data_IF_820616679156
#
_entry.id   IF_820616679156
#
_cell.length_a   1.000
_cell.length_b   1.000
_cell.length_c   1.000
_cell.angle_alpha   90.00
_cell.angle_beta   90.00
_cell.angle_gamma   90.00
#
_symmetry.space_group_name_H-M   'P 1'
#
loop_
_entity.id
_entity.type
_entity.pdbx_description
1 polymer ?
#
# COMPACT_ATOMS: atom_id res chain seq x y z
N UNK A 1 6.46 -30.90 -15.86
CA UNK A 1 7.22 -29.86 -15.78
C UNK A 1 7.74 -29.31 -17.16
N UNK A 2 7.78 -30.72 -17.57
CA UNK A 2 9.13 -30.20 -18.69
C UNK A 2 7.62 -30.19 -19.63
N UNK A 3 6.59 -30.52 -19.78
CA UNK A 3 5.45 -30.14 -21.01
C UNK A 3 4.98 -29.16 -20.87
N UNK A 4 5.24 -28.17 -20.04
CA UNK A 4 4.67 -26.61 -19.91
C UNK A 4 4.51 -26.12 -21.50
N UNK A 5 3.75 -25.66 -22.02
CA UNK A 5 3.82 -24.83 -23.31
C UNK A 5 4.19 -23.66 -22.50
N UNK A 6 5.33 -22.98 -23.66
CA UNK A 6 5.88 -21.59 -23.60
C UNK A 6 4.62 -20.61 -22.86
N UNK A 7 3.81 -20.68 -23.71
CA UNK A 7 2.26 -19.44 -23.02
C UNK A 7 2.32 -19.94 -21.31
N UNK A 8 2.39 -20.95 -21.15
CA UNK A 8 1.75 -21.64 -19.72
C UNK A 8 2.89 -20.92 -18.89
N UNK A 9 4.20 -21.43 -19.39
CA UNK A 9 5.30 -20.76 -18.30
C UNK A 9 5.73 -19.05 -18.15
N UNK A 10 4.79 -18.44 -19.22
CA UNK A 10 5.03 -17.04 -19.43
C UNK A 10 4.15 -16.57 -18.75
N UNK A 11 2.74 -17.21 -18.28
CA UNK A 11 1.90 -17.25 -17.67
C UNK A 11 1.62 -17.49 -15.93
N UNK A 12 2.99 -18.48 -15.76
CA UNK A 12 3.32 -18.59 -14.63
C UNK A 12 4.03 -17.09 -14.25
N UNK A 13 4.70 -16.85 -14.68
CA UNK A 13 6.00 -15.92 -14.56
C UNK A 13 5.12 -14.65 -14.38
N UNK A 14 3.93 -14.17 -14.78
CA UNK A 14 3.16 -13.17 -15.13
C UNK A 14 2.71 -13.17 -13.27
N UNK A 15 2.20 -14.06 -12.94
CA UNK A 15 1.49 -14.53 -12.22
C UNK A 15 2.44 -14.33 -10.66
N UNK A 16 4.12 -14.77 -10.74
CA UNK A 16 5.09 -14.33 -9.65
C UNK A 16 4.83 -12.80 -9.67
N UNK A 17 5.22 -12.32 -11.03
CA UNK A 17 4.87 -10.60 -10.64
C UNK A 17 3.96 -9.91 -10.62
N UNK A 18 2.59 -10.32 -10.39
CA UNK A 18 1.62 -9.59 -9.59
C UNK A 18 1.78 -9.78 -8.23
N UNK A 19 1.94 -11.30 -7.77
CA UNK A 19 2.26 -11.21 -6.62
C UNK A 19 3.02 -10.53 -6.02
N UNK A 20 4.35 -10.35 -6.53
CA UNK A 20 5.68 -9.14 -5.90
C UNK A 20 5.02 -8.05 -5.99
N UNK A 21 4.31 -7.11 -7.22
CA UNK A 21 3.69 -6.17 -7.43
C UNK A 21 2.77 -5.60 -6.20
N UNK A 22 1.59 -7.21 -5.86
CA UNK A 22 0.73 -7.09 -5.24
C UNK A 22 1.46 -6.60 -3.67
N UNK A 23 2.39 -7.43 -3.12
CA UNK A 23 3.03 -7.49 -1.86
C UNK A 23 3.84 -5.95 -1.61
N UNK A 24 4.21 -5.71 -2.71
CA UNK A 24 4.66 -4.26 -2.41
C UNK A 24 3.85 -3.56 -2.75
N UNK A 25 2.58 -2.96 -3.18
CA UNK A 25 1.61 -1.98 -3.08
C UNK A 25 0.78 -2.22 -1.54
N UNK A 26 0.92 -3.41 -1.09
CA UNK A 26 0.49 -3.95 0.56
C UNK A 26 1.37 -2.93 1.66
N UNK A 27 2.44 -3.43 1.43
CA UNK A 27 3.17 -2.94 2.40
C UNK A 27 3.58 -1.41 2.30
N UNK A 28 3.45 -0.57 1.08
CA UNK A 28 3.31 0.98 0.94
C UNK A 28 2.15 0.96 1.64
N UNK A 29 1.10 0.47 1.31
CA UNK A 29 -0.23 0.75 1.82
C UNK A 29 -0.13 0.81 3.38
N UNK A 30 0.32 -0.08 4.16
CA UNK A 30 0.25 -0.15 5.80
C UNK A 30 1.10 0.66 5.79
N UNK A 31 2.51 1.06 5.58
CA UNK A 31 2.96 2.27 6.00
C UNK A 31 2.85 3.28 6.01
N UNK A 32 1.98 3.82 4.72
CA UNK A 32 1.31 5.10 4.64
C UNK A 32 0.17 5.33 5.65
N UNK A 33 -0.62 4.54 5.52
CA UNK A 33 -1.65 4.07 6.45
C UNK A 33 -1.16 4.02 7.78
N UNK A 34 0.02 3.57 8.35
CA UNK A 34 0.13 3.77 9.92
C UNK A 34 0.90 5.43 10.36
N UNK A 35 1.50 6.03 9.02
CA UNK A 35 2.26 7.44 9.31
C UNK A 35 0.67 8.45 9.41
N UNK A 36 -0.37 8.01 8.65
CA UNK A 36 -1.54 8.75 8.66
C UNK A 36 -2.30 8.50 9.89
N UNK A 37 -1.92 7.58 10.21
CA UNK A 37 -2.82 7.12 12.03
C UNK A 37 -1.94 7.76 13.00
N UNK A 38 -0.14 8.19 12.78
CA UNK A 38 0.48 8.86 13.54
C UNK A 38 0.19 10.68 13.93
N UNK A 39 0.08 10.82 12.28
CA UNK A 39 -0.34 12.44 12.05
C UNK A 39 -1.64 12.72 12.48
N UNK A 40 -2.68 12.14 12.69
CA UNK A 40 -3.86 12.01 13.70
C UNK A 40 -3.44 12.40 15.29
N UNK A 41 -2.71 11.26 15.67
CA UNK A 41 -1.86 11.16 17.07
C UNK A 41 -1.51 12.47 17.01
N UNK A 42 -0.85 12.75 16.83
CA UNK A 42 -0.14 13.97 16.21
C UNK A 42 -1.00 15.56 17.18
N UNK A 43 -1.24 15.30 15.67
CA UNK A 43 -3.02 16.52 16.27
C UNK A 43 -3.78 16.39 17.24
N UNK A 44 -3.90 15.13 17.84
CA UNK A 44 -4.92 14.99 19.24
C UNK A 44 -4.44 15.69 19.62
N UNK A 45 -3.35 15.19 20.40
CA UNK A 45 -2.12 15.51 21.15
C UNK A 45 -1.62 16.97 21.52
N UNK A 46 -1.71 17.85 20.05
CA UNK A 46 -1.27 19.37 19.88
C UNK A 46 -2.83 19.89 20.40
N UNK A 47 -3.91 19.38 19.78
CA UNK A 47 -5.32 19.97 20.32
C UNK A 47 -5.70 20.40 21.82
N UNK A 48 -4.95 19.39 22.64
CA UNK A 48 -5.22 18.94 23.85
C UNK A 48 -4.27 19.81 24.52
N UNK A 49 -2.73 20.56 24.14
CA UNK A 49 -1.88 21.06 24.37
C UNK A 49 -2.81 23.34 24.35
N UNK A 50 -1.68 23.76 25.39
CA UNK A 50 -2.28 25.14 25.71
C UNK A 50 -1.89 25.62 24.36
N UNK A 51 -2.54 27.29 23.26
CA UNK A 51 -2.10 27.97 23.18
C UNK A 51 -0.50 28.18 22.58
N UNK A 52 0.15 28.21 23.53
CA UNK A 52 0.85 28.85 23.64
C UNK A 52 2.61 27.75 24.15
N UNK A 53 2.23 26.40 23.44
CA UNK A 53 2.92 25.65 23.47
C UNK A 53 4.11 25.62 22.74
N UNK A 54 5.09 25.30 23.23
CA UNK A 54 6.41 25.25 22.30
C UNK A 54 6.54 24.25 21.80
N UNK A 55 6.89 24.51 20.65
CA UNK A 55 7.06 22.93 19.50
C UNK A 55 8.45 23.35 18.79
N UNK A 56 9.04 22.04 19.35
CA UNK A 56 9.77 21.88 17.65
C UNK A 56 10.34 20.65 16.66
N UNK A 57 10.85 21.35 15.55
CA UNK A 57 10.51 20.41 14.25
C UNK A 57 11.78 19.60 14.28
N UNK A 58 11.85 18.24 13.86
CA UNK A 58 13.37 17.71 13.72
C UNK A 58 13.74 17.27 12.40
N UNK A 59 14.80 18.34 12.41
CA UNK A 59 14.94 18.64 10.43
C UNK A 59 16.55 17.64 10.79
N UNK A 60 16.49 16.33 10.24
CA UNK A 60 17.83 15.98 10.13
C UNK A 60 18.52 15.53 11.70
N UNK A 61 19.38 16.11 11.70
CA UNK A 61 19.97 16.49 13.36
C UNK A 61 19.74 17.01 14.24
N UNK A 62 18.83 18.45 13.97
CA UNK A 62 18.72 19.37 14.65
C UNK A 62 16.98 19.27 15.01
N UNK A 63 17.02 20.01 15.99
CA UNK A 63 15.61 20.55 16.45
C UNK A 63 15.74 21.90 16.42
N UNK A 64 14.47 22.43 15.71
CA UNK A 64 14.33 24.06 15.23
C UNK A 64 12.74 24.12 15.55
N UNK A 65 12.95 25.06 16.61
CA UNK A 65 11.74 25.74 17.28
C UNK A 65 10.76 26.12 16.51
N UNK A 66 9.35 25.75 16.06
CA UNK A 66 8.22 25.62 15.14
C UNK A 66 7.56 27.24 15.35
N UNK A 67 7.41 27.91 14.49
CA UNK A 67 6.48 29.01 14.56
C UNK A 67 5.39 29.33 15.53
N UNK A 68 4.59 27.69 15.94
CA UNK A 68 3.39 27.69 16.99
C UNK A 68 2.64 26.40 16.47
N UNK A 69 1.42 26.58 17.51
CA UNK A 69 0.66 25.38 17.07
C UNK A 69 -0.03 25.41 16.11
N UNK A 70 -0.34 26.83 15.17
CA UNK A 70 -1.60 26.99 14.14
C UNK A 70 -0.86 26.21 13.23
N UNK A 71 0.00 26.95 13.21
CA UNK A 71 1.30 26.92 11.66
C UNK A 71 1.37 25.09 11.75
N UNK A 72 1.96 24.50 12.61
CA UNK A 72 2.16 22.93 12.58
C UNK A 72 0.91 22.33 12.70
N UNK A 73 -0.05 22.79 13.52
CA UNK A 73 -1.82 21.98 12.91
C UNK A 73 -2.11 21.92 11.05
N UNK A 74 -1.75 22.92 10.77
CA UNK A 74 -2.29 23.43 9.43
C UNK A 74 -1.15 22.45 8.57
N UNK A 75 0.34 22.34 8.43
CA UNK A 75 1.36 21.39 7.86
C UNK A 75 1.13 20.02 8.19
N UNK A 76 0.55 19.94 9.71
CA UNK A 76 0.14 18.06 9.61
C UNK A 76 -1.06 17.95 8.27
N UNK A 77 -2.13 18.96 8.94
CA UNK A 77 -3.04 18.76 7.80
C UNK A 77 -3.21 18.63 6.81
N UNK A 78 -1.98 19.27 5.81
CA UNK A 78 -1.85 19.28 4.42
C UNK A 78 -0.84 18.04 4.34
N UNK A 79 0.13 17.56 4.94
CA UNK A 79 0.69 16.40 4.59
C UNK A 79 0.34 14.98 4.94
N UNK A 80 -1.07 15.37 5.97
CA UNK A 80 -1.90 14.25 6.23
C UNK A 80 -3.05 14.00 4.68
N UNK A 81 -3.66 15.20 4.01
CA UNK A 81 -4.51 15.25 3.25
C UNK A 81 -3.56 14.79 2.12
N UNK A 82 -2.45 14.66 1.71
CA UNK A 82 -1.87 14.51 0.18
C UNK A 82 -1.34 12.95 0.73
N UNK A 83 -0.60 12.44 1.97
CA UNK A 83 -0.93 10.90 2.35
C UNK A 83 -2.16 10.18 1.90
N UNK A 84 -3.45 10.93 2.11
CA UNK A 84 -4.75 10.23 2.03
C UNK A 84 -4.93 10.09 0.45
N UNK A 85 -4.43 10.83 -0.43
CA UNK A 85 -4.86 11.01 -1.70
C UNK A 85 -3.97 9.62 -2.07
N UNK A 86 -2.52 9.82 -1.96
CA UNK A 86 -1.64 8.74 -2.26
C UNK A 86 -1.83 7.05 -1.78
N UNK A 87 -2.73 7.41 -0.71
CA UNK A 87 -3.16 5.93 0.01
C UNK A 87 -4.30 5.43 -1.01
N UNK A 88 -5.32 5.81 -1.21
CA UNK A 88 -6.38 5.92 -2.41
C UNK A 88 -6.06 5.54 -3.57
N UNK A 89 -4.56 5.81 -3.99
CA UNK A 89 -4.18 5.72 -5.25
C UNK A 89 -3.72 3.98 -5.13
N UNK A 90 -3.07 3.83 -3.84
CA UNK A 90 -2.58 2.58 -3.46
C UNK A 90 -3.86 1.59 -3.76
N UNK A 91 -5.13 1.89 -2.94
CA UNK A 91 -6.05 1.32 -2.63
C UNK A 91 -6.63 0.81 -4.43
N UNK A 92 -6.55 1.84 -5.10
CA UNK A 92 -6.91 1.35 -6.75
C UNK A 92 -5.85 0.81 -7.09
N UNK A 93 -4.72 0.57 -7.16
CA UNK A 93 -3.68 -0.01 -7.68
C UNK A 93 -3.78 -1.06 -7.13
N UNK A 94 -3.91 -1.69 -5.83
CA UNK A 94 -4.43 -3.31 -4.98
C UNK A 94 -5.92 -3.46 -5.65
N UNK A 95 -6.59 -3.05 -6.06
CA UNK A 95 -7.83 -3.57 -6.33
C UNK A 95 -7.88 -3.69 -7.91
N UNK A 96 -7.05 -3.19 -8.98
CA UNK A 96 -6.35 -3.82 -10.13
C UNK A 96 -5.42 -5.01 -10.27
N UNK A 97 -4.55 -5.00 -9.16
CA UNK A 97 -3.85 -5.95 -9.15
C UNK A 97 -4.47 -7.27 -8.54
N UNK A 98 -5.15 -7.10 -7.80
CA UNK A 98 -6.54 -8.39 -7.33
C UNK A 98 -6.92 -9.11 -8.41
N UNK A 99 -7.59 -8.20 -9.15
CA UNK A 99 -8.41 -8.38 -10.43
C UNK A 99 -7.78 -8.82 -11.29
N UNK A 100 -6.66 -8.45 -11.26
CA UNK A 100 -5.33 -9.29 -12.39
C UNK A 100 -5.27 -10.52 -11.98
N UNK A 101 -4.51 -10.58 -10.69
CA UNK A 101 -4.14 -11.80 -10.21
C UNK A 101 -4.81 -12.77 -10.27
N UNK A 102 -6.56 -12.56 -9.87
CA UNK A 102 -7.55 -13.25 -10.15
C UNK A 102 -8.08 -14.15 -11.37
N UNK A 103 -8.18 -12.85 -12.51
CA UNK A 103 -8.03 -13.36 -13.92
C UNK A 103 -7.03 -14.85 -14.13
N UNK A 104 -5.62 -14.13 -14.06
CA UNK A 104 -4.60 -15.05 -13.92
C UNK A 104 -4.96 -16.34 -13.14
N UNK A 105 -4.72 -16.35 -12.05
CA UNK A 105 -4.91 -17.53 -11.49
C UNK A 105 -6.24 -18.92 -12.15
N UNK A 106 -7.71 -18.04 -12.44
CA UNK A 106 -8.27 -18.88 -13.20
C UNK A 106 -8.02 -18.96 -14.60
N UNK A 107 -7.31 -18.51 -15.46
CA UNK A 107 -6.57 -18.88 -15.95
C UNK A 107 -5.44 -20.17 -16.52
N UNK A 108 -4.75 -19.94 -15.28
CA UNK A 108 -3.66 -21.13 -15.05
C UNK A 108 -4.16 -22.51 -14.02
N UNK A 109 -5.40 -21.97 -13.96
CA UNK A 109 -6.12 -23.28 -13.51
C UNK A 109 -6.92 -24.36 -14.57
N UNK A 110 -7.21 -22.96 -15.67
CA UNK A 110 -8.22 -23.88 -16.87
C UNK A 110 -6.71 -24.58 -17.60
N UNK A 111 -5.64 -23.72 -17.85
CA UNK A 111 -4.72 -24.18 -18.58
C UNK A 111 -3.87 -25.66 -18.40
N UNK A 112 -3.93 -25.44 -16.85
CA UNK A 112 -3.04 -27.02 -15.86
C UNK A 112 -4.59 -28.10 -15.74
N UNK A 113 -5.72 -27.87 -16.24
CA UNK A 113 -6.54 -28.69 -15.99
C UNK A 113 -6.12 -29.81 -16.68
N UNK A 114 -6.24 -31.40 -16.06
CA UNK A 114 -5.89 -32.58 -17.14
C UNK A 114 -7.02 -32.88 -18.12
N UNK A 115 -6.44 -33.16 -19.22
CA UNK A 115 -6.46 -33.57 -20.35
C UNK A 115 -8.01 -35.03 -19.93
N UNK A 116 -7.96 -35.62 -18.66
CA UNK A 116 -9.68 -36.07 -18.36
C UNK A 116 -10.42 -35.34 -17.51
N UNK A 117 -10.44 -33.55 -17.69
CA UNK A 117 -11.78 -33.05 -17.18
C UNK A 117 -11.47 -32.57 -15.45
N UNK A 118 -9.75 -33.29 -15.00
CA UNK A 118 -9.75 -32.86 -13.46
C UNK A 118 -9.05 -31.59 -13.07
N UNK A 119 -9.70 -30.68 -12.84
CA UNK A 119 -9.30 -29.22 -12.50
C UNK A 119 -7.96 -29.64 -11.17
N UNK A 120 -7.11 -28.87 -11.33
CA UNK A 120 -6.23 -28.97 -10.11
C UNK A 120 -7.04 -27.99 -8.78
N UNK A 121 -6.87 -29.14 -7.56
CA UNK A 121 -7.22 -28.44 -6.52
C UNK A 121 -7.66 -26.91 -6.74
N UNK A 122 -8.23 -26.28 -5.61
CA UNK A 122 -8.41 -24.93 -5.43
C UNK A 122 -7.15 -24.66 -4.79
N UNK A 123 -6.86 -23.23 -4.88
CA UNK A 123 -5.30 -22.51 -4.85
C UNK A 123 -5.42 -21.57 -3.75
#
# INVERSE_FOLDING_TARGET
MDDLSPKVQNQIAQFQQLQQQLQSVLNQKFQMDAQVKEMSRTTEELNKSPEDVVIYKSIGALLIKADGKETILKDIEESKETMEVRLKSLERQEKSLRERYQALQDQLNKALATPSGQPLGPI
#
